data_IF_935292565373
#
_entry.id   IF_935292565373
#
_cell.length_a   1.000
_cell.length_b   1.000
_cell.length_c   1.000
_cell.angle_alpha   90.00
_cell.angle_beta   90.00
_cell.angle_gamma   90.00
#
_symmetry.space_group_name_H-M   'P 1'
#
loop_
_entity.id
_entity.type
_entity.pdbx_description
1 polymer ?
#
# COMPACT_ATOMS: atom_id res chain seq x y z
N UNK A 1 -16.52 -14.82 23.57
CA UNK A 1 -15.48 -15.01 22.41
C UNK A 1 -15.67 -13.41 22.02
N UNK A 2 -14.47 -13.23 22.20
CA UNK A 2 -13.76 -11.86 22.29
C UNK A 2 -13.44 -11.57 20.66
N UNK A 3 -13.62 -10.29 19.99
CA UNK A 3 -13.45 -9.81 18.64
C UNK A 3 -12.50 -8.42 18.47
N UNK A 4 -11.09 -8.43 17.88
CA UNK A 4 -10.81 -7.49 17.48
C UNK A 4 -10.92 -6.44 16.10
N UNK A 5 -11.00 -5.37 16.31
CA UNK A 5 -11.35 -4.19 15.05
C UNK A 5 -10.16 -3.80 15.12
N UNK A 6 -9.57 -4.21 13.89
CA UNK A 6 -8.31 -2.49 13.32
C UNK A 6 -8.97 -1.81 12.19
N UNK A 7 -8.75 -0.47 12.36
CA UNK A 7 -9.16 0.81 11.67
C UNK A 7 -7.67 1.44 11.23
N UNK A 8 -7.79 1.24 9.54
CA UNK A 8 -6.73 1.82 8.75
C UNK A 8 -7.25 3.08 8.09
N UNK A 9 -6.85 4.24 9.01
CA UNK A 9 -7.67 5.84 8.28
C UNK A 9 -6.07 5.87 7.28
N UNK A 10 -6.06 5.94 6.46
CA UNK A 10 -4.78 6.00 5.48
C UNK A 10 -5.10 7.44 4.88
N UNK A 11 -4.42 8.60 3.67
CA UNK A 11 -4.88 9.37 3.34
C UNK A 11 -5.70 9.72 1.65
N UNK A 12 -6.10 8.26 1.46
CA UNK A 12 -7.12 8.29 0.32
C UNK A 12 -8.27 7.26 0.97
N UNK A 13 -8.10 6.64 1.64
CA UNK A 13 -8.67 5.17 2.26
C UNK A 13 -8.94 4.94 3.39
N UNK A 14 -10.49 4.31 4.03
CA UNK A 14 -10.51 3.86 5.04
C UNK A 14 -10.35 2.17 5.31
N UNK A 15 -9.93 1.55 5.72
CA UNK A 15 -9.47 0.10 5.72
C UNK A 15 -10.27 -0.58 7.05
N UNK A 16 -11.11 -1.55 6.97
CA UNK A 16 -11.16 -2.11 8.45
C UNK A 16 -11.46 -3.43 8.35
N UNK A 17 -11.20 -4.23 9.02
CA UNK A 17 -11.11 -5.87 9.27
C UNK A 17 -11.20 -5.98 10.70
N UNK A 18 -12.28 -7.36 10.56
CA UNK A 18 -12.49 -7.78 11.93
C UNK A 18 -11.71 -9.31 12.18
N UNK A 19 -11.03 -9.75 13.05
CA UNK A 19 -9.95 -10.67 13.95
C UNK A 19 -11.16 -11.15 14.72
N UNK A 20 -10.70 -13.03 14.92
CA UNK A 20 -11.45 -13.46 16.11
C UNK A 20 -10.20 -14.05 16.75
N UNK A 21 -10.61 -14.12 17.88
CA UNK A 21 -8.91 -14.52 19.23
C UNK A 21 -8.19 -15.42 19.01
N UNK A 22 -8.29 -16.38 17.52
CA UNK A 22 -6.75 -16.90 16.85
C UNK A 22 -6.43 -16.28 15.80
N UNK A 23 -6.86 -15.27 15.66
CA UNK A 23 -6.21 -13.70 14.70
C UNK A 23 -6.71 -14.83 13.31
N UNK A 24 -7.64 -15.20 13.30
CA UNK A 24 -8.16 -15.44 11.89
C UNK A 24 -8.70 -14.15 11.27
N UNK A 25 -8.77 -13.68 10.19
CA UNK A 25 -9.67 -12.19 9.68
C UNK A 25 -10.92 -12.89 9.24
N UNK A 26 -12.37 -12.78 9.84
CA UNK A 26 -13.56 -12.75 9.58
C UNK A 26 -14.32 -11.90 8.73
N UNK A 27 -13.58 -10.55 8.54
CA UNK A 27 -14.25 -9.48 7.90
C UNK A 27 -13.24 -8.63 7.07
N UNK A 28 -13.00 -8.02 6.24
CA UNK A 28 -12.68 -6.96 5.54
C UNK A 28 -13.08 -5.78 4.96
N UNK A 29 -13.00 -4.44 4.81
CA UNK A 29 -13.13 -3.72 3.24
C UNK A 29 -11.92 -2.51 3.56
N UNK A 30 -11.72 -2.01 2.09
CA UNK A 30 -11.40 -1.08 1.84
C UNK A 30 -11.96 -0.32 0.75
N UNK A 31 -11.73 0.85 1.30
CA UNK A 31 -12.44 1.88 0.92
C UNK A 31 -11.80 3.46 0.42
N UNK A 32 -12.41 3.71 -0.72
CA UNK A 32 -11.81 5.21 -0.69
C UNK A 32 -12.64 6.41 0.09
N UNK A 33 -12.18 7.37 1.24
CA UNK A 33 -12.80 8.12 1.86
C UNK A 33 -13.53 9.16 1.38
N UNK A 34 -12.70 9.35 0.34
CA UNK A 34 -13.35 11.03 -0.20
C UNK A 34 -13.36 12.25 0.59
N UNK A 35 -12.38 12.41 1.35
CA UNK A 35 -12.23 13.07 2.95
C UNK A 35 -13.42 13.36 3.89
N UNK A 36 -14.11 11.98 3.34
CA UNK A 36 -15.29 11.38 4.90
C UNK A 36 -14.96 10.52 5.30
N UNK A 37 -13.63 10.46 5.85
CA UNK A 37 -13.19 9.27 6.59
C UNK A 37 -13.77 8.73 7.82
N UNK A 38 -14.32 9.65 8.79
CA UNK A 38 -15.84 9.30 9.65
C UNK A 38 -16.50 8.74 9.37
N UNK A 39 -17.28 9.21 8.67
CA UNK A 39 -18.76 8.81 7.74
C UNK A 39 -18.58 7.48 7.17
N UNK A 40 -17.70 7.09 6.27
CA UNK A 40 -16.63 6.08 5.91
C UNK A 40 -16.34 4.96 6.90
N UNK A 41 -15.72 4.90 8.00
CA UNK A 41 -14.97 4.16 9.23
C UNK A 41 -17.12 4.02 9.85
N UNK A 42 -17.86 4.88 10.00
CA UNK A 42 -18.95 4.38 11.08
C UNK A 42 -19.99 3.63 9.60
N UNK A 43 -20.50 3.69 8.42
CA UNK A 43 -20.85 2.72 7.61
C UNK A 43 -20.25 1.83 7.91
N UNK A 44 -19.46 1.62 7.26
CA UNK A 44 -18.41 -0.10 7.64
C UNK A 44 -18.58 -0.85 8.84
N UNK A 45 -18.06 0.23 9.79
CA UNK A 45 -19.20 -0.57 11.17
C UNK A 45 -20.58 -0.50 11.60
N UNK A 46 -21.22 -0.03 10.80
CA UNK A 46 -22.83 -0.65 10.81
C UNK A 46 -23.24 -1.60 9.92
N UNK A 47 -22.20 -2.00 9.23
CA UNK A 47 -22.86 -2.97 7.86
C UNK A 47 -21.98 -4.09 8.78
N UNK A 48 -21.07 -4.45 9.43
CA UNK A 48 -20.59 -5.46 10.70
C UNK A 48 -20.79 -5.50 12.07
N UNK A 49 -22.66 -4.71 12.30
CA UNK A 49 -23.31 -4.78 13.94
C UNK A 49 -24.12 -5.94 13.94
N UNK A 50 -24.23 -6.57 13.16
CA UNK A 50 -24.87 -7.76 13.47
C UNK A 50 -23.85 -9.49 13.80
N UNK A 51 -22.59 -9.04 13.26
CA UNK A 51 -21.04 -9.84 13.26
C UNK A 51 -20.98 -10.00 15.18
N UNK A 52 -20.70 -8.46 15.59
CA UNK A 52 -20.72 -8.13 16.63
C UNK A 52 -21.49 -8.33 18.03
N UNK A 53 -22.86 -8.57 17.76
CA UNK A 53 -24.17 -8.57 18.41
C UNK A 53 -23.64 -10.07 19.56
N UNK A 54 -23.86 -9.65 21.18
CA UNK A 54 -23.72 -10.28 21.97
C UNK A 54 -22.18 -11.17 22.12
N UNK A 55 -21.00 -10.21 21.69
CA UNK A 55 -19.78 -10.19 21.84
C UNK A 55 -18.80 -9.12 22.20
N UNK A 56 -17.50 -9.77 23.25
CA UNK A 56 -17.22 -8.46 23.39
C UNK A 56 -15.88 -8.11 22.22
N UNK A 57 -15.72 -7.04 21.95
CA UNK A 57 -15.21 -6.15 20.84
C UNK A 57 -13.78 -5.03 21.62
N UNK A 58 -13.08 -5.48 20.87
CA UNK A 58 -12.00 -4.28 21.38
C UNK A 58 -11.96 -3.59 19.94
N UNK A 59 -11.63 -2.24 19.51
CA UNK A 59 -11.17 -1.58 18.47
C UNK A 59 -9.85 -1.06 18.97
N UNK A 60 -8.84 -0.66 17.64
CA UNK A 60 -7.69 0.18 17.77
C UNK A 60 -7.87 0.88 16.06
N UNK A 61 -7.43 2.25 16.27
CA UNK A 61 -7.47 3.10 15.37
C UNK A 61 -6.06 2.89 14.81
N UNK A 62 -5.32 2.96 13.80
CA UNK A 62 -4.43 3.81 12.99
C UNK A 62 -4.24 4.39 11.75
N UNK A 63 -3.05 4.68 10.78
CA UNK A 63 -3.11 5.27 9.96
C UNK A 63 -3.06 6.73 9.96
N UNK A 64 -1.98 6.94 9.28
CA UNK A 64 -1.58 8.82 8.85
C UNK A 64 -2.99 9.61 9.07
N UNK A 65 -4.04 9.50 8.97
CA UNK A 65 -5.32 10.38 9.32
C UNK A 65 -6.23 9.90 10.81
N UNK A 66 -5.85 8.92 11.10
CA UNK A 66 -6.36 8.00 12.01
C UNK A 66 -6.24 8.68 13.60
N UNK A 67 -4.68 9.06 13.71
CA UNK A 67 -5.03 9.99 15.16
C UNK A 67 -6.04 10.93 15.58
N UNK A 68 -6.50 12.04 14.87
CA UNK A 68 -7.14 12.76 14.98
C UNK A 68 -8.81 12.15 15.36
N UNK A 69 -9.26 10.84 15.06
CA UNK A 69 -10.46 10.29 14.53
C UNK A 69 -9.79 9.63 16.14
N UNK A 70 -9.13 9.03 16.34
CA UNK A 70 -8.78 7.77 17.78
C UNK A 70 -9.04 9.36 18.62
N UNK A 71 -8.45 9.96 19.05
CA UNK A 71 -8.67 11.44 20.13
C UNK A 71 -9.94 11.90 20.23
N UNK A 72 -10.21 12.34 19.02
CA UNK A 72 -12.08 12.23 19.44
C UNK A 72 -13.20 11.67 19.80
N UNK A 73 -12.79 10.26 19.69
CA UNK A 73 -14.00 8.79 19.92
C UNK A 73 -13.09 8.66 21.43
N UNK A 74 -12.27 8.70 21.83
CA UNK A 74 -11.57 8.14 22.99
C UNK A 74 -11.27 6.83 22.73
N UNK A 75 -10.67 6.24 21.50
CA UNK A 75 -10.17 5.06 21.16
C UNK A 75 -8.78 4.58 20.81
N UNK A 76 -8.49 3.60 21.21
CA UNK A 76 -6.94 3.29 21.12
C UNK A 76 -6.11 4.22 19.72
N UNK A 77 -5.30 4.14 20.04
CA UNK A 77 -4.36 4.61 18.34
C UNK A 77 -2.84 3.69 18.87
N UNK A 78 -2.62 3.12 17.18
CA UNK A 78 -1.34 2.60 17.82
C UNK A 78 -0.60 3.18 16.34
N UNK A 79 0.37 3.54 15.92
CA UNK A 79 1.46 3.93 14.54
C UNK A 79 1.23 2.90 13.54
N UNK A 80 1.39 3.31 12.31
CA UNK A 80 1.10 2.51 11.49
C UNK A 80 2.41 1.45 11.14
N UNK A 81 3.54 1.88 11.24
CA UNK A 81 4.85 0.65 11.37
C UNK A 81 5.01 0.04 12.31
N UNK A 82 4.07 -0.03 13.79
CA UNK A 82 4.23 -0.92 14.74
C UNK A 82 3.09 -1.68 14.57
N UNK A 83 1.72 -1.35 13.51
CA UNK A 83 0.87 -1.85 13.21
C UNK A 83 1.11 -3.05 12.46
N UNK A 84 1.79 -2.33 11.10
CA UNK A 84 2.05 -3.55 9.90
C UNK A 84 3.25 -4.19 10.23
N UNK A 85 4.33 -3.52 11.37
CA UNK A 85 4.74 -4.84 11.82
C UNK A 85 4.33 -6.29 12.61
N UNK A 86 3.50 -5.53 13.53
CA UNK A 86 2.64 -6.91 14.50
C UNK A 86 2.35 -7.78 13.01
N UNK A 87 1.36 -7.25 12.43
CA UNK A 87 1.00 -7.80 11.06
C UNK A 87 1.89 -8.98 10.48
N UNK A 88 2.92 -8.59 10.20
CA UNK A 88 3.88 -9.23 9.42
C UNK A 88 4.75 -10.21 10.31
N UNK A 89 4.47 -9.87 11.60
CA UNK A 89 5.72 -10.98 12.25
C UNK A 89 4.37 -12.07 12.21
N UNK A 90 2.96 -11.83 12.82
CA UNK A 90 2.23 -12.64 12.81
C UNK A 90 1.79 -13.78 11.90
N UNK A 91 1.81 -13.20 10.43
CA UNK A 91 1.05 -13.63 9.35
C UNK A 91 2.23 -14.11 8.48
N UNK A 92 3.70 -13.51 8.78
CA UNK A 92 4.78 -13.94 6.95
C UNK A 92 6.04 -13.69 8.11
N UNK A 93 6.14 -14.49 9.37
CA UNK A 93 7.20 -14.76 10.25
C UNK A 93 8.45 -14.81 9.21
N UNK A 94 9.76 -14.28 9.61
CA UNK A 94 11.17 -14.91 8.69
C UNK A 94 11.03 -13.50 7.79
N UNK A 95 10.34 -12.27 7.95
CA UNK A 95 10.35 -11.18 7.15
C UNK A 95 11.66 -10.30 7.18
N UNK A 96 12.46 -10.59 6.41
CA UNK A 96 13.79 -9.17 6.14
C UNK A 96 13.22 -7.44 5.78
N UNK A 97 12.13 -7.48 4.95
CA UNK A 97 11.74 -6.20 5.11
C UNK A 97 10.19 -6.24 4.18
N UNK A 98 9.55 -4.96 4.09
CA UNK A 98 8.49 -4.76 3.98
C UNK A 98 8.32 -3.49 2.63
N UNK A 99 8.20 -3.69 1.83
CA UNK A 99 7.95 -2.25 0.62
C UNK A 99 6.50 -2.32 1.11
N UNK A 100 5.94 -1.25 1.76
CA UNK A 100 4.40 -0.73 1.72
C UNK A 100 4.15 0.29 0.47
N UNK A 101 2.79 0.86 -0.78
CA UNK A 101 2.77 2.02 -1.25
C UNK A 101 1.47 1.69 -0.69
N UNK A 102 1.49 3.54 -0.71
CA UNK A 102 0.37 4.13 -0.24
C UNK A 102 -0.44 4.83 -1.17
N UNK A 103 -1.50 5.81 -0.89
CA UNK A 103 -2.37 6.35 -1.81
C UNK A 103 -1.39 7.57 -1.51
N UNK A 104 -0.66 8.11 -0.82
CA UNK A 104 0.50 9.54 -0.95
C UNK A 104 1.65 9.25 -0.12
N UNK A 105 1.73 7.86 0.65
CA UNK A 105 3.41 7.73 0.92
C UNK A 105 3.40 6.16 0.79
N UNK A 106 5.45 6.55 -0.01
CA UNK A 106 5.62 5.03 0.22
C UNK A 106 6.71 4.83 1.15
N UNK A 107 7.08 3.84 1.53
CA UNK A 107 7.99 3.07 2.61
C UNK A 107 8.31 1.73 2.56
N UNK A 108 9.91 1.54 3.16
CA UNK A 108 10.46 0.29 3.37
C UNK A 108 10.49 0.50 5.06
N UNK A 109 10.42 -0.82 5.41
CA UNK A 109 10.34 -1.39 6.87
C UNK A 109 11.38 -2.31 7.01
N UNK A 110 12.17 -2.26 7.48
CA UNK A 110 13.50 -3.11 7.53
C UNK A 110 13.36 -4.05 8.96
N UNK A 111 13.31 -5.24 8.84
CA UNK A 111 13.52 -6.21 10.16
C UNK A 111 14.75 -7.02 10.56
N UNK A 112 15.36 -7.44 10.91
CA UNK A 112 16.48 -8.41 12.01
C UNK A 112 17.11 -7.10 12.40
N UNK A 113 16.57 -6.71 13.73
CA UNK A 113 17.35 -5.69 14.35
C UNK A 113 16.23 -4.82 14.72
N UNK A 114 16.72 -3.37 15.23
CA UNK A 114 15.39 -2.64 15.83
C UNK A 114 14.53 -2.19 14.65
N UNK A 115 13.73 -2.41 14.45
CA UNK A 115 12.72 -1.87 13.22
C UNK A 115 13.08 -0.66 13.00
N UNK A 116 13.42 -0.52 11.65
CA UNK A 116 13.72 0.53 10.88
C UNK A 116 12.87 1.07 9.72
N UNK A 117 12.47 2.15 9.89
CA UNK A 117 11.28 2.71 8.59
C UNK A 117 11.72 4.06 7.90
N UNK A 118 11.53 3.88 6.61
CA UNK A 118 11.93 4.80 6.12
C UNK A 118 10.54 5.12 5.34
N UNK A 119 10.44 6.28 4.59
CA UNK A 119 9.54 6.76 3.95
C UNK A 119 9.78 7.88 3.25
N UNK A 120 9.01 7.80 2.08
CA UNK A 120 8.89 8.98 1.21
C UNK A 120 8.16 10.38 1.70
N UNK A 121 9.77 11.41 1.16
CA UNK A 121 8.96 12.96 1.88
C UNK A 121 7.81 13.05 1.68
N UNK A 122 7.47 14.72 1.15
CA UNK A 122 6.05 15.53 0.69
C UNK A 122 6.41 15.12 -0.83
N UNK A 123 6.82 14.38 -1.38
CA UNK A 123 6.59 13.95 -2.81
C UNK A 123 5.82 13.11 -3.17
N UNK A 124 4.87 13.52 -3.75
CA UNK A 124 3.64 11.91 -4.42
C UNK A 124 4.45 11.17 -5.32
N UNK A 125 5.72 11.26 -5.98
CA UNK A 125 6.50 10.19 -6.62
C UNK A 125 6.69 8.83 -6.11
N UNK A 126 6.43 7.45 -6.68
CA UNK A 126 5.93 6.14 -6.06
C UNK A 126 5.46 6.00 -5.36
N UNK A 127 4.24 6.56 -5.54
CA UNK A 127 2.84 6.49 -4.79
C UNK A 127 1.42 6.35 -5.44
N UNK A 128 0.28 5.50 -4.89
CA UNK A 128 -0.88 5.76 -6.27
C UNK A 128 -1.21 6.90 -6.16
N UNK A 129 -1.10 7.93 -5.99
CA UNK A 129 -1.16 9.48 -6.38
C UNK A 129 -0.86 9.75 -7.75
N UNK A 130 0.32 9.43 -7.94
CA UNK A 130 1.50 9.10 -8.68
C UNK A 130 1.16 8.38 -9.72
N UNK A 131 0.52 7.48 -10.09
CA UNK A 131 -0.11 6.28 -11.06
C UNK A 131 -1.41 6.63 -11.16
N UNK A 132 -2.67 7.21 -10.48
CA UNK A 132 -3.73 7.69 -10.65
C UNK A 132 -3.40 9.15 -11.51
N UNK A 133 -2.30 10.17 -11.35
CA UNK A 133 -1.97 10.87 -12.25
C UNK A 133 -1.67 11.16 -14.06
N UNK A 134 -0.61 9.43 -13.89
CA UNK A 134 0.03 9.24 -14.93
C UNK A 134 -1.06 8.40 -16.03
N UNK A 135 -1.99 7.85 -15.55
CA UNK A 135 -3.21 7.19 -15.79
C UNK A 135 -4.26 8.19 -16.47
N UNK A 136 -4.16 8.91 -16.18
CA UNK A 136 -5.09 10.63 -16.24
C UNK A 136 -4.60 11.26 -17.46
N UNK A 137 -3.06 11.28 -17.60
CA UNK A 137 -2.23 11.64 -18.34
C UNK A 137 -2.44 10.83 -19.84
N UNK A 138 -2.08 9.96 -19.78
CA UNK A 138 -2.73 8.69 -20.54
C UNK A 138 -4.05 8.47 -21.44
N UNK A 139 -5.00 9.43 -20.50
CA UNK A 139 -6.35 9.30 -20.95
C UNK A 139 -6.77 7.64 -21.00
N UNK A 140 -6.76 6.88 -19.43
CA UNK A 140 -6.80 5.71 -19.39
C UNK A 140 -6.87 5.28 -17.99
N UNK A 141 -7.88 4.48 -17.46
CA UNK A 141 -7.88 4.06 -16.20
C UNK A 141 -7.04 3.91 -15.64
N UNK A 142 -6.75 3.76 -14.02
CA UNK A 142 -5.70 2.64 -13.32
C UNK A 142 -5.49 0.96 -13.86
N UNK A 143 -6.63 0.03 -14.41
CA UNK A 143 -7.01 -0.63 -14.50
C UNK A 143 -6.28 -0.98 -15.95
N UNK A 144 -6.45 -0.38 -16.51
CA UNK A 144 -6.36 0.05 -17.95
C UNK A 144 -5.09 0.15 -18.19
N UNK A 145 -3.93 0.74 -17.30
CA UNK A 145 -2.58 1.11 -17.68
C UNK A 145 -2.07 -0.26 -17.02
N UNK A 146 -2.27 -0.74 -15.65
CA UNK A 146 -2.01 -1.99 -15.31
C UNK A 146 -1.47 -3.21 -16.71
N UNK A 147 -3.74 -3.48 -16.91
CA UNK A 147 -3.16 -4.56 -18.40
C UNK A 147 -2.04 -4.30 -19.58
N UNK A 148 -2.00 -2.60 -19.65
CA UNK A 148 -1.38 -2.29 -20.57
C UNK A 148 0.22 -2.32 -20.33
N UNK A 149 0.47 -2.41 -19.31
CA UNK A 149 1.97 -2.78 -18.60
C UNK A 149 2.25 -3.76 -19.21
N UNK A 150 1.19 -5.26 -18.94
CA UNK A 150 2.00 -6.42 -18.81
C UNK A 150 1.92 -6.98 -20.44
N UNK A 151 2.03 -6.09 -21.23
CA UNK A 151 1.81 -5.91 -22.83
C UNK A 151 3.45 -5.66 -23.08
N UNK A 152 4.21 -4.54 -22.60
CA UNK A 152 5.62 -4.34 -23.00
C UNK A 152 6.39 -4.74 -23.80
N UNK A 153 7.04 -4.47 -24.53
CA UNK A 153 8.33 -4.63 -25.12
C UNK A 153 9.89 -4.10 -24.96
N UNK A 154 9.22 -2.75 -24.33
CA UNK A 154 10.41 -1.94 -23.77
C UNK A 154 9.97 -1.19 -22.90
N UNK A 155 11.12 -0.55 -22.27
CA UNK A 155 11.09 0.60 -20.96
C UNK A 155 11.72 1.50 -21.49
N UNK A 156 11.30 2.79 -21.26
CA UNK A 156 11.35 4.11 -21.38
C UNK A 156 12.10 5.01 -19.99
N UNK A 157 13.11 5.46 -19.93
CA UNK A 157 13.56 6.39 -19.34
C UNK A 157 12.41 7.16 -18.80
N UNK A 158 12.16 7.34 -17.61
CA UNK A 158 10.97 8.53 -16.92
C UNK A 158 11.40 9.19 -15.82
N UNK A 159 11.10 9.86 -15.20
CA UNK A 159 11.30 10.82 -14.38
C UNK A 159 10.74 10.19 -13.30
N UNK A 160 11.22 9.61 -12.39
CA UNK A 160 10.45 9.05 -10.70
C UNK A 160 9.70 9.83 -9.62
N UNK A 161 10.85 11.21 -9.47
CA UNK A 161 10.28 11.90 -8.37
C UNK A 161 9.24 12.82 -8.70
N UNK A 162 8.94 13.29 -9.91
CA UNK A 162 7.65 14.60 -10.30
C UNK A 162 6.77 14.14 -11.03
N UNK A 163 6.06 14.14 -11.19
CA UNK A 163 4.82 14.01 -11.75
C UNK A 163 4.93 15.32 -13.22
N UNK A 164 5.78 15.80 -12.72
CA UNK A 164 5.61 17.40 -13.91
C UNK A 164 6.91 16.87 -14.57
N UNK A 165 7.56 16.36 -14.17
CA UNK A 165 9.08 15.91 -15.06
C UNK A 165 8.81 14.86 -15.46
N UNK A 166 7.87 13.81 -15.59
CA UNK A 166 6.99 12.19 -16.04
C UNK A 166 6.31 12.94 -16.97
N UNK A 167 5.54 13.86 -16.78
CA UNK A 167 4.88 14.39 -18.13
C UNK A 167 5.46 15.11 -19.25
N UNK A 168 6.74 15.46 -18.78
CA UNK A 168 7.40 15.96 -19.88
C UNK A 168 8.62 15.56 -20.66
N UNK A 169 8.54 13.78 -19.70
CA UNK A 169 9.09 12.58 -20.76
C UNK A 169 8.16 11.92 -21.40
N UNK A 170 6.82 11.34 -20.87
CA UNK A 170 5.79 11.11 -21.43
C UNK A 170 5.59 11.38 -22.99
N UNK A 171 4.73 12.84 -22.77
CA UNK A 171 3.97 13.63 -23.66
C UNK A 171 5.02 13.50 -25.08
N UNK A 172 6.35 13.31 -25.02
CA UNK A 172 7.31 13.41 -26.74
C UNK A 172 6.78 11.89 -26.91
N UNK A 173 7.48 10.92 -26.31
CA UNK A 173 7.14 9.64 -26.62
C UNK A 173 5.86 9.19 -27.19
N UNK A 174 4.56 9.42 -26.35
CA UNK A 174 3.16 9.42 -27.20
C UNK A 174 2.99 10.28 -28.29
N UNK A 175 3.56 11.02 -28.43
CA UNK A 175 3.44 12.44 -29.66
C UNK A 175 4.24 11.80 -30.88
N UNK A 176 5.26 10.54 -30.66
CA UNK A 176 6.08 10.18 -31.83
C UNK A 176 5.54 9.19 -32.21
N UNK A 177 4.26 8.90 -31.27
CA UNK A 177 3.63 7.40 -31.78
C UNK A 177 4.18 5.70 -30.85
N UNK A 178 5.47 6.44 -29.87
CA UNK A 178 5.37 5.18 -28.79
C UNK A 178 4.13 4.15 -28.27
N UNK A 179 4.69 3.14 -28.11
CA UNK A 179 3.29 2.40 -28.08
C UNK A 179 2.89 2.56 -26.23
N UNK A 180 1.89 2.57 -26.10
CA UNK A 180 1.05 2.80 -24.99
C UNK A 180 1.54 2.02 -24.02
N UNK A 181 1.65 0.88 -23.93
CA UNK A 181 1.86 -0.57 -23.29
C UNK A 181 3.67 -0.29 -23.00
N UNK A 182 4.27 0.25 -23.21
CA UNK A 182 5.75 0.74 -23.32
C UNK A 182 5.92 1.84 -22.35
N UNK A 183 5.12 2.69 -22.32
CA UNK A 183 4.86 3.51 -21.82
C UNK A 183 4.07 3.52 -19.91
N UNK A 184 3.35 2.59 -19.99
CA UNK A 184 2.25 1.99 -19.08
C UNK A 184 3.37 1.40 -17.76
N UNK A 185 4.29 0.15 -18.93
CA UNK A 185 5.39 0.09 -17.79
C UNK A 185 6.60 0.36 -17.64
N UNK A 186 7.00 1.88 -18.32
CA UNK A 186 7.89 2.60 -17.71
C UNK A 186 7.31 3.67 -16.96
N UNK A 187 5.76 3.87 -16.37
CA UNK A 187 5.90 4.39 -15.14
C UNK A 187 5.42 3.65 -14.07
N UNK A 188 5.29 2.52 -14.30
CA UNK A 188 5.70 1.74 -12.91
C UNK A 188 7.39 1.39 -12.63
N UNK A 189 8.08 1.38 -14.11
CA UNK A 189 9.55 1.22 -14.13
C UNK A 189 9.90 2.53 -12.85
N UNK A 190 9.28 3.78 -13.04
CA UNK A 190 9.16 4.93 -12.78
C UNK A 190 8.95 5.33 -11.10
N UNK A 191 8.21 4.54 -10.35
CA UNK A 191 7.31 3.72 -9.52
C UNK A 191 8.68 3.35 -8.66
N UNK A 192 8.84 2.01 -8.90
CA UNK A 192 9.96 1.22 -8.55
C UNK A 192 11.33 1.75 -8.33
N UNK A 193 11.63 2.55 -9.00
CA UNK A 193 13.24 3.31 -9.28
C UNK A 193 12.89 4.28 -7.85
N UNK A 194 11.96 5.07 -8.32
CA UNK A 194 11.33 5.64 -6.95
C UNK A 194 11.67 5.36 -5.30
N UNK A 195 10.77 4.39 -5.41
CA UNK A 195 10.89 3.77 -4.19
C UNK A 195 12.04 3.00 -3.73
N UNK A 196 12.73 1.64 -4.62
CA UNK A 196 14.21 1.51 -4.33
C UNK A 196 15.28 2.70 -4.30
N UNK A 197 15.40 3.11 -5.06
CA UNK A 197 16.58 3.91 -5.10
C UNK A 197 16.44 5.20 -3.81
N UNK A 198 15.16 5.98 -3.58
CA UNK A 198 15.04 6.80 -3.09
C UNK A 198 15.06 6.20 -1.14
N UNK A 199 14.36 4.88 -1.02
CA UNK A 199 14.26 4.97 0.60
C UNK A 199 15.52 3.86 1.23
N UNK A 200 15.84 2.82 0.13
CA UNK A 200 17.29 2.43 0.27
C UNK A 200 18.11 2.63 0.92
N UNK A 201 18.46 3.94 0.27
CA UNK A 201 19.78 4.71 0.54
C UNK A 201 21.30 3.78 0.83
N UNK A 202 20.68 2.82 -0.36
CA UNK A 202 22.39 1.98 -0.69
C UNK A 202 22.18 0.89 0.36
N UNK A 203 21.09 0.48 1.23
CA UNK A 203 21.05 -0.28 2.08
C UNK A 203 20.52 -2.12 0.72
N UNK A 204 21.13 -2.54 0.80
CA UNK A 204 20.33 -3.98 0.23
C UNK A 204 18.98 -4.57 0.35
N UNK A 205 18.35 -4.84 -0.59
CA UNK A 205 17.02 -5.74 -0.28
C UNK A 205 17.29 -6.80 -0.35
N UNK A 206 17.18 -7.73 0.91
CA UNK A 206 17.55 -9.11 0.94
C UNK A 206 16.72 -10.20 1.05
N UNK A 207 16.73 -11.04 0.89
CA UNK A 207 16.01 -12.23 1.58
C UNK A 207 14.13 -11.98 1.75
N UNK A 208 13.40 -12.14 2.05
CA UNK A 208 12.27 -12.22 1.74
C UNK A 208 11.39 -10.86 2.22
N UNK A 209 11.04 -10.16 0.84
CA UNK A 209 10.30 -9.01 0.92
C UNK A 209 9.13 -9.08 0.82
N UNK A 210 8.28 -8.85 1.54
CA UNK A 210 6.67 -8.52 2.04
C UNK A 210 6.24 -6.83 0.93
N UNK A 211 5.90 -7.04 0.34
CA UNK A 211 4.96 -6.08 -0.73
C UNK A 211 3.54 -5.88 -0.24
N UNK A 212 3.64 -4.60 0.48
CA UNK A 212 2.09 -4.35 1.07
C UNK A 212 1.16 -3.24 0.55
N UNK A 213 0.01 -2.43 0.36
CA UNK A 213 -0.44 -1.51 -0.06
C UNK A 213 -1.44 -1.72 -1.12
N UNK A 214 -2.55 -0.40 -1.27
CA UNK A 214 -3.44 -0.57 -2.20
C UNK A 214 -2.76 -1.19 -3.84
N UNK A 215 -1.46 -0.13 -4.13
CA UNK A 215 -0.93 -0.33 -5.62
C UNK A 215 -0.45 -1.50 -5.85
N UNK A 216 0.19 -2.05 -4.41
CA UNK A 216 0.96 -3.44 -5.01
C UNK A 216 -0.15 -4.68 -4.58
N UNK A 217 -1.33 -4.51 -3.94
CA UNK A 217 -2.16 -5.46 -3.94
C UNK A 217 -3.17 -5.73 -5.21
N UNK A 218 -3.31 -4.11 -5.92
CA UNK A 218 -4.06 -4.95 -7.18
C UNK A 218 -3.61 -4.26 -8.73
N UNK A 219 -1.97 -3.47 -8.23
CA UNK A 219 -1.31 -3.56 -10.03
C UNK A 219 -0.42 -4.83 -10.22
N UNK A 220 -1.04 -5.82 -11.07
CA UNK A 220 -0.26 -6.92 -11.18
C UNK A 220 1.09 -6.46 -11.80
N UNK A 221 1.37 -5.69 -13.06
CA UNK A 221 2.09 -5.08 -13.70
C UNK A 221 3.20 -4.06 -12.99
N UNK A 222 2.93 -3.53 -11.74
CA UNK A 222 3.68 -2.96 -11.05
C UNK A 222 4.53 -4.01 -10.20
N UNK A 223 3.82 -4.96 -9.60
CA UNK A 223 4.01 -6.13 -8.54
C UNK A 223 5.23 -6.93 -9.92
N UNK A 224 5.35 -7.12 -11.16
CA UNK A 224 6.25 -7.24 -12.01
C UNK A 224 7.34 -6.67 -12.09
N UNK A 225 7.27 -5.53 -12.21
CA UNK A 225 8.23 -4.35 -12.13
C UNK A 225 9.35 -4.41 -11.19
N UNK A 226 8.66 -4.34 -10.12
CA UNK A 226 9.12 -4.88 -8.48
C UNK A 226 10.57 -5.72 -8.63
N UNK A 227 9.61 -7.46 -8.81
CA UNK A 227 10.16 -8.62 -9.04
C UNK A 227 11.56 -8.83 -10.05
N UNK A 228 11.21 -7.79 -11.30
CA UNK A 228 12.40 -8.01 -12.27
C UNK A 228 13.43 -7.07 -11.69
N UNK A 229 13.19 -5.68 -11.06
CA UNK A 229 13.84 -4.77 -10.86
C UNK A 229 15.06 -5.64 -9.49
N UNK A 230 13.96 -5.61 -8.55
CA UNK A 230 14.97 -6.68 -7.73
C UNK A 230 15.50 -8.13 -7.75
N UNK A 231 15.27 -8.33 -8.76
CA UNK A 231 15.56 -9.96 -9.12
C UNK A 231 15.40 -11.08 -8.03
N UNK A 232 14.17 -10.60 -7.83
CA UNK A 232 13.62 -11.57 -7.01
C UNK A 232 13.01 -12.80 -7.71
N UNK A 233 13.05 -14.20 -7.02
CA UNK A 233 12.32 -15.21 -7.02
C UNK A 233 10.86 -15.30 -6.38
N UNK A 234 9.56 -16.13 -6.38
CA UNK A 234 8.78 -16.68 -5.79
C UNK A 234 9.04 -16.58 -4.25
N UNK A 235 9.90 -17.33 -3.75
CA UNK A 235 10.23 -16.99 -2.64
C UNK A 235 10.36 -16.03 -1.08
N UNK A 236 11.15 -15.11 -2.59
CA UNK A 236 11.65 -14.17 -1.39
C UNK A 236 10.83 -12.94 -1.88
N UNK A 237 10.04 -12.79 -3.14
CA UNK A 237 8.86 -11.44 -3.05
C UNK A 237 7.45 -12.13 -2.89
N UNK A 238 6.87 -11.56 -1.91
CA UNK A 238 5.64 -12.28 -1.16
C UNK A 238 4.68 -11.22 -1.25
N UNK A 239 3.59 -11.47 -2.14
CA UNK A 239 2.33 -10.88 -2.21
C UNK A 239 1.13 -11.14 -1.08
N UNK A 240 0.64 -11.02 -0.03
CA UNK A 240 -0.03 -11.18 0.73
C UNK A 240 -1.37 -11.10 0.12
N UNK A 241 -2.15 -11.93 -0.03
CA UNK A 241 -3.80 -11.56 -0.62
C UNK A 241 -4.23 -10.36 0.45
N UNK A 242 -4.39 -10.31 1.73
CA UNK A 242 -4.81 -9.36 2.23
C UNK A 242 -3.78 -8.28 2.75
N UNK A 243 -2.94 -8.13 1.73
CA UNK A 243 -1.99 -6.96 1.58
C UNK A 243 -2.07 -5.53 1.62
N UNK A 244 -3.63 -5.04 1.19
CA UNK A 244 -3.69 -3.66 1.48
C UNK A 244 -4.17 -3.39 2.79
N UNK A 245 -4.41 -4.68 3.39
CA UNK A 245 -5.01 -4.17 4.74
C UNK A 245 -4.06 -4.87 6.03
N UNK A 246 -3.02 -4.67 5.71
CA UNK A 246 -2.03 -5.11 6.71
C UNK A 246 -1.98 -4.18 8.03
N UNK A 247 -1.92 -3.09 7.83
CA UNK A 247 -2.34 -1.83 8.81
C UNK A 247 -3.45 -2.33 9.69
N UNK A 248 -4.21 -2.32 9.06
CA UNK A 248 -5.90 -2.31 9.84
C UNK A 248 -5.62 -3.83 10.77
N UNK A 249 -4.99 -5.27 9.66
CA UNK A 249 -4.70 -6.33 10.89
C UNK A 249 -3.99 -6.11 12.63
N UNK A 250 -2.97 -5.55 12.06
CA UNK A 250 -2.05 -5.22 13.26
C UNK A 250 -2.55 -4.25 13.92
N UNK A 251 -3.42 -3.20 13.62
CA UNK A 251 -4.05 -2.50 14.43
C UNK A 251 -5.18 -3.42 15.42
N UNK A 252 -5.76 -4.74 14.97
CA UNK A 252 -6.37 -5.67 15.46
C UNK A 252 -5.78 -6.36 16.25
N UNK A 253 -4.85 -6.60 15.57
CA UNK A 253 -3.74 -7.20 16.88
C UNK A 253 -3.16 -6.54 18.23
N UNK A 254 -3.59 -5.69 18.06
CA UNK A 254 -2.80 -4.62 18.96
C UNK A 254 -3.77 -3.88 19.93
N UNK A 255 -5.21 -4.65 20.09
CA UNK A 255 -6.22 -4.48 20.66
C UNK A 255 -6.41 -5.45 22.02
#
# INVERSE_FOLDING_TARGET
MSLRIGIDIGSTTVKVVLLDEQNKLLFRSYERHYSKTRERACETLHSIQEMLQGKQVKLVITGSAGLGVANASGIDFVQEVYATAAAVNTYIPDTDAVIELGGEDAKIIFFGGALEERMNGSCAGGTGAFIDQMATLMNVTVNELDELSLKHEKIYPIASRCGVFAKSDIQPILNQGGRKEDVAASIFQAVVDQTVAGLTQGRELKGKIVFLGGPLHFLMGLRQRFVETLKLDEAHAIFPEDGDCFAAMGAALCA
#
